data_IF_551025945967
#
_entry.id   IF_551025945967
#
_cell.length_a   1.000
_cell.length_b   1.000
_cell.length_c   1.000
_cell.angle_alpha   90.00
_cell.angle_beta   90.00
_cell.angle_gamma   90.00
#
_symmetry.space_group_name_H-M   'P 1'
#
loop_
_entity.id
_entity.type
_entity.pdbx_description
1 polymer ?
#
# COMPACT_ATOMS: atom_id res chain seq x y z
N UNK A 1 35.82 -8.26 18.03
CA UNK A 1 34.69 -6.71 18.35
C UNK A 1 34.78 -6.55 16.89
N UNK A 2 34.03 -7.14 15.94
CA UNK A 2 34.11 -6.75 14.36
C UNK A 2 32.43 -5.58 14.61
N UNK A 3 32.70 -4.88 14.44
CA UNK A 3 31.60 -3.58 13.70
C UNK A 3 30.65 -4.45 12.86
N UNK A 4 29.51 -4.32 12.99
CA UNK A 4 28.18 -4.96 12.59
C UNK A 4 28.43 -3.97 11.46
N UNK A 5 28.39 -3.77 10.41
CA UNK A 5 28.76 -3.15 9.18
C UNK A 5 27.02 -2.74 8.58
N UNK A 6 26.52 -2.26 8.97
CA UNK A 6 24.69 -1.75 8.55
C UNK A 6 25.03 -2.17 7.06
N UNK A 7 24.56 -3.25 6.39
CA UNK A 7 24.14 -3.33 5.00
C UNK A 7 23.55 -2.36 4.64
N UNK A 8 24.02 -1.72 3.58
CA UNK A 8 23.72 -0.22 2.95
C UNK A 8 22.15 -0.90 2.13
N UNK A 9 21.57 -0.57 2.74
CA UNK A 9 19.66 -0.31 2.93
C UNK A 9 20.04 -0.07 1.91
N UNK A 10 19.15 -0.32 0.47
CA UNK A 10 18.70 0.10 -0.50
C UNK A 10 17.93 1.05 -0.28
N UNK A 11 18.19 2.15 -1.11
CA UNK A 11 17.63 3.91 -0.63
C UNK A 11 16.45 3.62 -1.90
N UNK A 12 15.22 3.93 -1.55
CA UNK A 12 13.82 3.68 -1.36
C UNK A 12 13.38 4.69 -2.16
N UNK A 13 13.73 5.80 -2.69
CA UNK A 13 13.54 6.53 -3.65
C UNK A 13 14.69 7.44 -4.65
N UNK A 14 14.19 7.38 -6.06
CA UNK A 14 15.01 7.57 -6.57
C UNK A 14 14.45 9.05 -7.50
N UNK A 15 13.36 9.88 -6.86
CA UNK A 15 12.65 10.91 -7.49
C UNK A 15 12.09 11.75 -6.18
N UNK A 16 12.95 12.79 -6.10
CA UNK A 16 12.21 13.67 -5.09
C UNK A 16 11.99 15.28 -5.58
N UNK A 17 10.98 15.25 -4.69
CA UNK A 17 10.58 16.98 -5.12
C UNK A 17 10.71 17.58 -3.76
N UNK A 18 11.10 18.78 -3.65
CA UNK A 18 11.32 19.97 -2.83
C UNK A 18 10.21 20.72 -2.90
N UNK A 19 9.98 21.81 -1.71
CA UNK A 19 9.20 22.75 -1.44
C UNK A 19 10.56 24.54 -1.86
N UNK A 20 10.35 24.86 -1.71
CA UNK A 20 11.03 26.28 -1.67
C UNK A 20 12.50 26.55 -0.43
N UNK A 21 11.34 25.98 1.01
CA UNK A 21 12.24 25.63 2.11
C UNK A 21 13.10 25.20 2.16
N UNK A 22 13.41 23.94 0.81
CA UNK A 22 14.09 22.45 1.05
C UNK A 22 13.28 21.16 1.81
N UNK A 23 12.29 21.29 2.07
CA UNK A 23 11.43 20.28 2.20
C UNK A 23 11.00 19.33 1.66
N UNK A 24 10.76 18.07 1.49
CA UNK A 24 10.75 16.93 0.70
C UNK A 24 9.06 17.11 0.47
N UNK A 25 8.37 17.17 -0.24
CA UNK A 25 7.19 17.12 -0.27
C UNK A 25 6.53 15.96 -1.13
N UNK A 26 7.11 15.55 -2.02
CA UNK A 26 6.73 14.03 -2.97
C UNK A 26 7.73 13.16 -3.10
N UNK A 27 8.09 12.18 -3.41
CA UNK A 27 9.16 10.89 -3.85
C UNK A 27 8.72 9.61 -4.13
N UNK A 28 9.45 9.22 -4.99
CA UNK A 28 9.05 7.47 -5.26
C UNK A 28 10.47 6.88 -5.88
N UNK A 29 10.41 5.74 -6.08
CA UNK A 29 11.43 5.08 -6.87
C UNK A 29 10.73 5.07 -8.08
N UNK A 30 11.39 5.50 -9.26
CA UNK A 30 10.87 5.29 -10.74
C UNK A 30 11.66 4.41 -11.24
N UNK A 31 10.99 3.46 -12.39
CA UNK A 31 11.37 1.96 -12.99
C UNK A 31 11.05 2.20 -14.20
N UNK A 32 11.50 3.54 -14.45
CA UNK A 32 10.99 3.92 -15.88
C UNK A 32 10.06 3.59 -17.08
N UNK A 33 9.10 3.86 -15.85
CA UNK A 33 7.53 3.44 -16.53
C UNK A 33 6.17 4.71 -15.81
N UNK A 34 6.61 5.54 -14.93
CA UNK A 34 5.57 6.56 -14.23
C UNK A 34 5.99 7.58 -15.21
N UNK A 35 5.04 7.95 -16.09
CA UNK A 35 4.80 9.16 -16.81
C UNK A 35 4.88 10.73 -15.95
N UNK A 36 5.10 11.84 -16.26
CA UNK A 36 4.47 13.09 -15.42
C UNK A 36 2.86 13.49 -15.29
N UNK A 37 2.12 13.02 -16.40
CA UNK A 37 0.52 12.89 -16.06
C UNK A 37 0.59 11.70 -15.15
N UNK A 38 1.06 10.98 -14.88
CA UNK A 38 0.62 10.12 -13.90
C UNK A 38 1.10 10.54 -12.21
N UNK A 39 2.20 10.74 -12.57
CA UNK A 39 2.86 11.70 -11.55
C UNK A 39 2.31 12.90 -10.81
N UNK A 40 1.72 14.28 -11.95
CA UNK A 40 1.41 15.07 -11.07
C UNK A 40 -0.49 14.67 -10.63
N UNK A 41 -1.33 13.89 -11.38
CA UNK A 41 -2.10 13.33 -10.98
C UNK A 41 -2.44 12.61 -9.34
N UNK A 42 -1.03 11.87 -8.83
CA UNK A 42 -1.11 11.63 -7.68
C UNK A 42 -1.13 12.80 -6.87
N UNK A 43 0.31 13.85 -7.50
CA UNK A 43 0.49 15.01 -6.34
C UNK A 43 -1.18 15.65 -5.92
N UNK A 44 -1.82 15.95 -6.89
CA UNK A 44 -3.29 16.32 -6.59
C UNK A 44 -3.87 15.68 -5.40
N UNK A 45 -3.41 14.58 -5.04
CA UNK A 45 -4.39 14.01 -4.02
C UNK A 45 -3.98 14.19 -2.68
N UNK A 46 -2.96 14.60 -2.83
CA UNK A 46 -2.15 14.94 -1.11
C UNK A 46 -1.37 16.65 -0.87
N UNK A 47 -1.16 17.24 -2.13
CA UNK A 47 -0.67 18.19 -2.29
C UNK A 47 -2.01 19.52 -2.02
N UNK A 48 -1.83 20.40 -1.13
CA UNK A 48 -2.69 21.37 -0.57
C UNK A 48 -2.16 22.84 -1.01
N UNK A 49 -2.95 23.38 -1.90
CA UNK A 49 -2.57 24.96 -1.65
C UNK A 49 -3.52 25.57 -2.91
N UNK A 50 -3.57 26.90 -3.28
CA UNK A 50 -4.39 27.91 -2.99
C UNK A 50 -3.90 28.39 -4.83
N UNK A 51 -3.03 28.12 -5.39
CA UNK A 51 -2.07 28.57 -6.51
C UNK A 51 -1.56 27.01 -7.54
N UNK A 52 -2.01 27.95 -8.83
CA UNK A 52 -1.34 26.81 -9.98
C UNK A 52 0.17 26.59 -9.19
N UNK A 53 0.28 25.33 -9.83
CA UNK A 53 1.95 25.21 -9.71
C UNK A 53 2.55 24.08 -10.74
N UNK A 54 3.91 24.15 -10.85
CA UNK A 54 4.36 23.60 -11.46
C UNK A 54 5.75 22.99 -11.10
N UNK A 55 6.56 21.80 -11.46
CA UNK A 55 7.21 20.86 -10.82
C UNK A 55 8.59 21.44 -11.84
N UNK A 56 9.58 21.82 -11.52
CA UNK A 56 10.44 22.22 -12.15
C UNK A 56 12.01 20.90 -11.81
N UNK A 57 13.06 21.01 -12.87
CA UNK A 57 14.11 20.42 -12.05
C UNK A 57 14.99 21.31 -11.46
N UNK A 58 15.28 20.48 -10.89
CA UNK A 58 16.29 20.93 -9.17
C UNK A 58 17.22 20.46 -9.16
N UNK A 59 18.81 21.65 -9.32
CA UNK A 59 20.18 21.10 -9.28
C UNK A 59 20.24 21.07 -7.25
N UNK A 60 21.10 20.31 -6.60
CA UNK A 60 21.04 20.18 -5.68
C UNK A 60 22.47 20.38 -5.06
N UNK A 61 23.57 20.71 -6.03
CA UNK A 61 24.35 20.90 -6.02
C UNK A 61 25.57 22.13 -6.25
N UNK A 62 24.26 23.10 -6.35
CA UNK A 62 24.58 24.47 -6.84
C UNK A 62 24.46 25.35 -5.54
N UNK A 63 25.69 25.57 -4.53
CA UNK A 63 25.32 26.66 -3.34
C UNK A 63 25.27 28.22 -3.89
N UNK A 64 25.62 28.53 -5.12
CA UNK A 64 25.97 30.10 -5.42
C UNK A 64 25.16 30.92 -6.28
N UNK A 65 24.14 30.01 -6.51
CA UNK A 65 23.16 31.39 -7.74
C UNK A 65 21.90 31.23 -7.24
N UNK A 66 21.35 32.05 -7.39
CA UNK A 66 19.62 32.17 -6.81
C UNK A 66 18.40 31.74 -8.03
N UNK A 67 18.92 30.79 -8.99
CA UNK A 67 18.34 29.98 -9.70
C UNK A 67 18.69 28.43 -9.93
N UNK A 68 18.38 28.18 -8.40
CA UNK A 68 18.48 26.59 -8.78
C UNK A 68 17.08 25.59 -9.15
N UNK A 69 16.61 26.74 -10.05
CA UNK A 69 15.63 25.52 -11.16
C UNK A 69 15.99 25.84 -12.61
N UNK A 70 15.35 24.17 -13.18
CA UNK A 70 16.09 24.31 -14.20
C UNK A 70 14.41 24.74 -15.00
N UNK A 71 14.67 23.59 -16.17
CA UNK A 71 12.97 23.27 -16.96
C UNK A 71 12.18 23.33 -16.40
N UNK A 72 10.86 23.75 -16.71
CA UNK A 72 9.36 23.06 -16.51
C UNK A 72 9.23 21.38 -16.60
N UNK A 73 8.50 20.87 -15.70
CA UNK A 73 8.54 19.36 -16.31
C UNK A 73 6.89 19.51 -16.32
N UNK A 74 6.82 19.33 -17.61
CA UNK A 74 4.87 19.61 -17.46
C UNK A 74 4.29 18.52 -17.95
N UNK A 75 3.14 18.25 -17.52
CA UNK A 75 2.44 17.07 -17.97
C UNK A 75 2.17 16.63 -19.34
N UNK A 76 2.65 15.27 -19.40
CA UNK A 76 2.99 15.04 -20.42
C UNK A 76 2.96 13.19 -20.14
N UNK A 77 2.82 12.59 -21.19
CA UNK A 77 3.44 10.79 -21.62
C UNK A 77 5.00 10.45 -21.45
N UNK A 78 5.55 11.88 -21.35
CA UNK A 78 7.12 11.64 -20.78
C UNK A 78 7.63 11.07 -19.64
N UNK A 79 8.02 9.91 -19.39
CA UNK A 79 8.95 9.31 -18.09
C UNK A 79 9.67 10.46 -17.26
N UNK A 80 9.21 10.44 -16.24
CA UNK A 80 10.05 11.15 -15.11
C UNK A 80 11.02 10.30 -14.86
N UNK A 81 12.17 11.53 -14.92
CA UNK A 81 13.53 10.68 -14.89
C UNK A 81 14.02 10.81 -12.99
N UNK A 82 14.84 10.49 -12.82
CA UNK A 82 15.91 9.99 -11.55
C UNK A 82 15.90 11.33 -11.69
N UNK A 83 16.06 11.84 -9.94
CA UNK A 83 16.71 13.27 -10.17
C UNK A 83 15.59 13.99 -8.83
N UNK A 84 16.34 15.36 -9.11
CA UNK A 84 15.61 16.40 -7.88
C UNK A 84 14.94 17.58 -8.47
N UNK A 85 13.69 17.87 -7.89
CA UNK A 85 12.81 18.48 -8.43
C UNK A 85 12.03 19.48 -7.26
N UNK A 86 12.09 20.67 -7.90
CA UNK A 86 10.88 21.58 -6.98
C UNK A 86 9.47 21.98 -7.81
N UNK A 87 8.75 22.08 -6.67
CA UNK A 87 7.50 22.51 -7.10
C UNK A 87 6.97 24.00 -6.48
N UNK A 88 6.97 24.76 -7.87
CA UNK A 88 6.62 26.34 -7.51
C UNK A 88 5.77 26.64 -8.00
N UNK A 89 5.12 27.98 -7.75
CA UNK A 89 3.84 28.25 -8.42
C UNK A 89 4.25 28.03 -10.56
N UNK A 90 3.08 27.97 -10.92
CA UNK A 90 2.85 28.07 -12.58
C UNK A 90 4.14 29.44 -13.19
N UNK A 91 4.43 30.76 -12.06
CA UNK A 91 5.02 31.46 -13.03
C UNK A 91 6.53 31.29 -12.51
N UNK A 92 6.82 30.47 -11.44
CA UNK A 92 8.08 29.57 -11.07
C UNK A 92 8.37 30.46 -10.09
N UNK A 93 8.00 31.30 -8.66
CA UNK A 93 7.90 31.43 -7.67
C UNK A 93 7.65 30.58 -6.65
N UNK A 94 8.00 30.43 -5.46
CA UNK A 94 8.13 30.00 -4.04
C UNK A 94 6.46 30.18 -3.71
N UNK A 95 6.31 29.24 -3.46
CA UNK A 95 4.31 28.63 -3.05
C UNK A 95 4.74 28.09 -1.40
N UNK A 96 3.42 28.55 -1.04
CA UNK A 96 3.02 27.99 0.29
C UNK A 96 1.96 26.43 0.25
N UNK A 97 2.83 25.58 0.20
CA UNK A 97 2.66 24.17 0.74
C UNK A 97 2.12 23.28 1.32
N UNK A 98 0.63 22.93 1.68
CA UNK A 98 0.53 21.73 3.09
C UNK A 98 0.19 20.43 1.97
N UNK A 99 0.33 19.48 2.81
CA UNK A 99 -0.10 18.31 2.23
C UNK A 99 -1.16 17.90 3.02
N UNK A 100 -2.12 17.16 2.58
CA UNK A 100 -3.06 16.08 3.25
C UNK A 100 -2.83 15.59 4.60
N UNK A 101 -3.46 15.82 6.18
CA UNK A 101 -3.24 15.44 6.89
C UNK A 101 -3.57 13.77 7.18
N UNK A 102 -4.34 13.02 6.19
CA UNK A 102 -4.65 12.24 5.97
C UNK A 102 -3.16 10.92 6.30
N UNK A 103 -2.98 10.19 7.35
CA UNK A 103 -2.31 9.26 7.18
C UNK A 103 -2.28 7.95 6.25
N UNK A 104 -1.23 7.25 6.00
CA UNK A 104 -1.65 5.80 5.39
C UNK A 104 -2.65 4.88 6.41
N UNK A 105 -3.06 3.94 6.13
CA UNK A 105 -3.78 2.68 6.98
C UNK A 105 -2.78 2.07 7.95
N UNK A 106 -2.84 1.46 8.98
CA UNK A 106 -1.70 0.71 9.22
C UNK A 106 -2.11 -0.59 9.61
N UNK A 107 -1.33 -1.55 8.66
CA UNK A 107 -1.14 -3.10 8.20
C UNK A 107 -0.52 -3.74 9.67
N UNK A 108 -1.10 -4.92 9.84
CA UNK A 108 0.47 -6.07 10.91
C UNK A 108 0.47 -6.64 9.33
N UNK A 109 1.36 -7.63 9.25
CA UNK A 109 1.45 -8.05 8.32
C UNK A 109 0.83 -9.61 8.37
N UNK A 110 -0.32 -10.27 7.98
CA UNK A 110 -0.89 -11.26 8.13
C UNK A 110 0.04 -12.67 8.11
N UNK A 111 0.45 -12.86 9.09
CA UNK A 111 1.32 -14.12 9.45
C UNK A 111 0.28 -15.39 9.37
N UNK A 112 0.33 -15.95 8.46
CA UNK A 112 -0.02 -17.15 7.72
C UNK A 112 0.33 -18.76 8.45
N UNK A 113 0.74 -18.14 9.56
CA UNK A 113 1.10 -19.43 10.52
C UNK A 113 0.87 -19.40 11.46
N UNK A 114 -0.46 -18.74 11.64
CA UNK A 114 -1.70 -19.43 12.54
C UNK A 114 -2.02 -20.85 12.37
N UNK A 115 -2.12 -22.07 13.29
CA UNK A 115 -3.12 -23.19 12.27
C UNK A 115 -4.37 -23.53 12.75
N UNK A 116 -5.06 -21.70 12.46
CA UNK A 116 -5.84 -21.79 12.33
C UNK A 116 -6.78 -22.69 11.41
N UNK A 117 -8.05 -22.99 11.59
CA UNK A 117 -8.58 -24.19 10.63
C UNK A 117 -8.34 -22.70 9.06
N UNK A 118 -8.38 -23.66 7.94
CA UNK A 118 -8.23 -22.69 6.77
C UNK A 118 -9.43 -21.86 6.68
N UNK A 119 -9.07 -20.50 6.65
CA UNK A 119 -10.24 -19.64 6.46
C UNK A 119 -11.00 -19.58 5.21
N UNK A 120 -12.91 -19.67 5.28
CA UNK A 120 -13.22 -19.67 4.35
C UNK A 120 -12.88 -18.92 3.10
N UNK A 121 -12.27 -17.28 3.55
CA UNK A 121 -11.68 -16.61 2.61
C UNK A 121 -10.71 -17.32 1.83
N UNK A 122 -9.52 -18.14 2.54
CA UNK A 122 -8.64 -18.32 1.58
C UNK A 122 -8.89 -19.54 0.76
N UNK A 123 -9.77 -20.74 0.78
CA UNK A 123 -9.87 -21.53 0.24
C UNK A 123 -10.96 -20.90 -0.79
N UNK A 124 -11.97 -19.62 -0.86
CA UNK A 124 -12.56 -19.56 -2.23
C UNK A 124 -11.67 -18.38 -2.75
N UNK A 125 -10.89 -17.46 -2.13
CA UNK A 125 -9.68 -17.29 -2.87
C UNK A 125 -9.48 -18.18 -3.77
N UNK A 126 -8.21 -19.05 -3.14
CA UNK A 126 -7.31 -20.10 -4.27
C UNK A 126 -8.70 -20.72 -4.81
N UNK A 127 -9.47 -21.14 -4.54
CA UNK A 127 -10.57 -21.85 -5.35
C UNK A 127 -11.20 -20.78 -7.03
N UNK A 128 -10.87 -19.57 -7.04
CA UNK A 128 -11.54 -18.77 -7.74
C UNK A 128 -10.25 -18.13 -8.94
N UNK A 129 -8.75 -17.81 -7.84
CA UNK A 129 -7.74 -17.44 -8.71
C UNK A 129 -7.13 -17.90 -9.79
N UNK A 130 -6.90 -19.81 -8.71
CA UNK A 130 -5.98 -20.67 -8.92
C UNK A 130 -4.63 -20.12 -9.73
N UNK A 131 -3.98 -19.00 -9.24
CA UNK A 131 -2.72 -18.43 -10.10
C UNK A 131 -2.53 -16.90 -9.08
N UNK A 132 -1.26 -16.78 -8.87
CA UNK A 132 -0.99 -15.40 -8.62
C UNK A 132 -1.75 -14.48 -9.62
N UNK A 133 -2.76 -13.42 -8.88
CA UNK A 133 -3.04 -12.63 -10.01
C UNK A 133 -2.02 -11.48 -9.98
N UNK A 134 -1.30 -11.17 -9.85
CA UNK A 134 -0.04 -10.18 -9.91
C UNK A 134 0.80 -10.56 -10.99
N UNK A 135 1.47 -11.78 -10.87
CA UNK A 135 2.76 -12.53 -11.63
C UNK A 135 2.19 -13.88 -12.51
N UNK A 136 1.12 -14.16 -12.78
CA UNK A 136 -0.11 -15.67 -13.31
C UNK A 136 0.92 -16.72 -13.03
N UNK A 137 1.59 -16.69 -11.61
CA UNK A 137 2.33 -17.81 -11.15
C UNK A 137 1.11 -19.09 -11.10
N UNK A 138 1.36 -20.17 -12.04
CA UNK A 138 0.12 -21.22 -10.97
C UNK A 138 1.55 -22.38 -10.71
N UNK A 139 0.77 -23.20 -9.50
CA UNK A 139 1.88 -23.96 -8.97
C UNK A 139 0.31 -25.24 -8.57
N UNK A 140 1.01 -26.83 -8.35
CA UNK A 140 0.37 -27.59 -7.80
C UNK A 140 0.02 -27.31 -6.13
N UNK A 141 1.09 -26.99 -5.56
CA UNK A 141 0.82 -26.94 -4.38
C UNK A 141 0.81 -24.98 -3.99
N UNK A 142 -0.19 -24.73 -2.77
CA UNK A 142 -0.43 -23.47 -1.83
C UNK A 142 0.58 -23.07 -1.37
N UNK A 143 1.64 -23.75 -0.94
CA UNK A 143 3.19 -23.21 -0.06
C UNK A 143 3.58 -21.78 -0.81
N UNK A 144 3.31 -21.57 -2.27
CA UNK A 144 3.82 -20.49 -3.04
C UNK A 144 3.31 -19.56 -3.16
N UNK A 145 1.80 -19.33 -2.61
CA UNK A 145 0.61 -18.84 -2.81
C UNK A 145 0.19 -18.08 -1.15
N UNK A 146 0.05 -17.02 -1.36
CA UNK A 146 -0.84 -16.47 -0.43
C UNK A 146 -2.24 -15.96 -0.75
N UNK A 147 -3.49 -15.97 -0.19
CA UNK A 147 -4.65 -14.95 -0.24
C UNK A 147 -4.50 -14.05 0.45
N UNK A 148 -4.38 -12.74 -0.05
CA UNK A 148 -4.68 -11.54 1.09
C UNK A 148 -5.66 -10.59 0.68
N UNK A 149 -6.03 -10.22 2.04
CA UNK A 149 -7.09 -8.95 1.90
C UNK A 149 -6.33 -8.02 0.87
N UNK A 150 -7.28 -7.24 0.02
CA UNK A 150 -7.18 -5.85 -0.48
C UNK A 150 -7.79 -4.86 0.46
N UNK A 151 -8.76 -4.81 1.28
CA UNK A 151 -8.41 -4.21 2.60
C UNK A 151 -8.45 -4.71 3.57
N UNK A 152 -8.01 -4.62 4.93
CA UNK A 152 -7.61 -5.18 5.71
C UNK A 152 -8.46 -5.47 6.53
N UNK A 153 -8.86 -6.76 7.57
CA UNK A 153 -9.85 -7.54 8.60
C UNK A 153 -9.93 -6.28 9.48
N UNK A 154 -8.60 -5.71 10.03
CA UNK A 154 -8.67 -4.99 11.14
C UNK A 154 -8.99 -3.81 11.23
N UNK A 155 -9.22 -3.59 10.09
CA UNK A 155 -9.78 -1.70 10.26
C UNK A 155 -11.13 -1.92 9.80
N UNK A 156 -12.11 -2.89 9.97
CA UNK A 156 -13.54 -3.39 10.01
C UNK A 156 -14.66 -2.11 10.36
N UNK A 157 -14.43 -0.98 11.60
CA UNK A 157 -14.70 -0.20 11.43
C UNK A 157 -15.13 1.01 10.26
N UNK A 158 -13.71 1.25 9.81
CA UNK A 158 -13.56 1.96 8.49
C UNK A 158 -14.19 1.46 7.30
N UNK A 159 -14.17 -0.04 7.40
CA UNK A 159 -14.81 -0.76 5.87
C UNK A 159 -16.34 -0.13 5.92
N UNK A 160 -17.07 -0.38 7.07
CA UNK A 160 -18.28 -0.36 7.38
C UNK A 160 -18.58 1.43 7.48
N UNK A 161 -17.99 2.05 7.56
CA UNK A 161 -18.02 3.58 7.47
C UNK A 161 -17.99 4.06 5.92
N UNK A 162 -17.28 3.54 5.46
CA UNK A 162 -16.81 3.62 3.67
C UNK A 162 -18.59 2.93 2.56
N UNK A 163 -18.84 2.20 4.01
CA UNK A 163 -20.19 1.52 2.79
C UNK A 163 -19.77 0.35 2.00
N UNK A 164 -18.63 -0.15 2.22
CA UNK A 164 -18.16 -1.09 1.58
C UNK A 164 -18.97 -2.49 1.77
N UNK A 165 -19.89 -2.77 2.65
CA UNK A 165 -20.50 -4.24 2.87
C UNK A 165 -21.76 -3.78 1.42
N UNK A 166 -22.29 -2.88 1.25
CA UNK A 166 -23.49 -2.70 0.68
C UNK A 166 -23.50 -2.83 -0.88
N UNK A 167 -21.68 -2.52 -1.11
CA UNK A 167 -21.44 -2.67 -2.49
C UNK A 167 -21.16 -4.39 -2.75
N UNK A 168 -20.46 -5.06 -1.81
CA UNK A 168 -20.69 -6.25 -2.24
C UNK A 168 -21.80 -7.10 -2.65
N UNK A 169 -21.15 -7.35 -3.93
CA UNK A 169 -21.90 -8.59 -5.22
C UNK A 169 -21.66 -10.08 -4.68
N UNK A 170 -21.04 -10.41 -4.13
CA UNK A 170 -20.83 -11.77 -3.41
C UNK A 170 -22.03 -12.78 -2.95
N UNK A 171 -22.28 -13.62 -3.89
CA UNK A 171 -23.47 -14.37 -3.31
C UNK A 171 -23.12 -15.66 -2.92
N UNK A 172 -21.82 -15.69 -1.85
CA UNK A 172 -22.34 -16.77 -1.39
C UNK A 172 -22.56 -16.55 0.57
N UNK A 173 -22.41 -17.78 1.01
CA UNK A 173 -23.38 -17.82 2.39
C UNK A 173 -22.72 -16.54 2.78
N UNK A 174 -23.70 -15.80 3.80
CA UNK A 174 -22.69 -14.44 4.64
C UNK A 174 -21.45 -15.18 6.03
N UNK A 175 -21.89 -16.10 6.49
CA UNK A 175 -21.43 -16.43 7.27
C UNK A 175 -19.77 -16.76 6.48
N UNK A 176 -19.76 -17.07 5.41
CA UNK A 176 -18.41 -17.58 4.87
C UNK A 176 -17.59 -16.44 4.14
N UNK A 177 -18.31 -15.01 4.28
CA UNK A 177 -18.21 -13.74 3.99
C UNK A 177 -17.97 -13.08 5.39
N UNK A 178 -17.44 -13.31 6.08
CA UNK A 178 -17.25 -12.80 7.51
C UNK A 178 -18.47 -12.44 8.32
N UNK A 179 -19.40 -12.73 8.33
CA UNK A 179 -20.67 -11.86 8.39
C UNK A 179 -21.42 -10.82 7.88
N UNK A 180 -22.31 -9.81 8.54
CA UNK A 180 -22.93 -8.84 8.09
C UNK A 180 -21.66 -7.70 7.83
N UNK A 181 -20.79 -8.06 7.95
CA UNK A 181 -19.71 -6.91 7.02
C UNK A 181 -19.13 -7.35 5.66
N UNK A 182 -19.42 -8.20 5.45
CA UNK A 182 -18.70 -8.97 4.08
C UNK A 182 -17.53 -8.53 3.59
N UNK A 183 -16.35 -8.38 5.03
CA UNK A 183 -15.07 -8.33 4.44
C UNK A 183 -13.98 -9.36 4.46
N UNK A 184 -15.07 -10.40 4.41
CA UNK A 184 -14.07 -11.76 4.05
C UNK A 184 -14.45 -12.30 2.76
N UNK A 185 -15.41 -11.40 1.70
CA UNK A 185 -15.77 -11.82 0.21
C UNK A 185 -14.48 -11.41 -0.34
N UNK A 186 -14.84 -13.22 -1.53
CA UNK A 186 -13.95 -12.92 -2.32
C UNK A 186 -13.64 -11.69 -3.17
N UNK A 187 -14.75 -10.89 -2.89
CA UNK A 187 -14.66 -9.22 -3.90
C UNK A 187 -13.22 -8.38 -3.10
N UNK A 188 -13.03 -9.01 -1.63
CA UNK A 188 -12.03 -8.36 -1.35
C UNK A 188 -10.53 -8.77 -0.62
N UNK A 189 -10.64 -10.33 -1.28
CA UNK A 189 -9.25 -10.66 -1.63
C UNK A 189 -8.43 -11.45 -2.89
N UNK A 190 -7.63 -11.44 -3.11
CA UNK A 190 -6.75 -11.85 -3.97
C UNK A 190 -5.69 -12.40 -3.66
N UNK A 191 -5.50 -13.62 -4.51
CA UNK A 191 -3.88 -14.40 -4.20
C UNK A 191 -2.92 -14.16 -5.05
N UNK A 192 -1.63 -14.52 -3.94
CA UNK A 192 -0.39 -13.27 -5.05
C UNK A 192 0.78 -14.28 -4.47
N UNK A 193 1.83 -14.31 -4.74
CA UNK A 193 2.98 -15.09 -4.61
C UNK A 193 3.52 -14.62 -3.41
N UNK A 194 3.75 -15.79 -2.52
CA UNK A 194 4.18 -15.46 -0.42
C UNK A 194 4.96 -14.19 -0.30
N UNK A 195 6.00 -14.33 -1.41
CA UNK A 195 7.33 -13.59 -0.96
C UNK A 195 6.84 -11.98 -1.04
N UNK A 196 5.55 -11.32 -1.92
CA UNK A 196 4.80 -10.23 -2.49
C UNK A 196 3.95 -9.70 -1.06
N UNK A 197 3.67 -11.04 -0.16
CA UNK A 197 2.61 -10.49 0.95
C UNK A 197 2.85 -9.21 1.42
N UNK A 198 4.23 -9.31 2.40
CA UNK A 198 5.32 -8.53 2.97
C UNK A 198 4.94 -6.52 1.99
N UNK A 199 5.45 -6.73 0.82
CA UNK A 199 5.22 -5.30 -0.19
C UNK A 199 3.78 -5.48 -0.10
N UNK A 200 2.72 -5.89 0.03
CA UNK A 200 1.16 -5.59 -0.55
C UNK A 200 0.78 -5.03 1.15
N UNK A 201 1.29 -5.63 1.69
CA UNK A 201 0.10 -4.96 3.06
C UNK A 201 1.23 -4.12 3.75
N UNK A 202 2.94 -4.07 3.22
CA UNK A 202 3.45 -2.46 3.38
C UNK A 202 2.77 -1.30 2.31
N UNK A 203 2.31 -1.58 1.28
CA UNK A 203 1.68 -1.27 0.23
C UNK A 203 2.58 -0.60 -0.27
N UNK A 204 3.86 -0.95 -0.73
CA UNK A 204 5.30 -1.02 -1.63
C UNK A 204 4.52 -1.08 -3.17
N UNK A 205 3.75 -2.04 -3.40
CA UNK A 205 2.78 -2.07 -5.00
C UNK A 205 1.39 -2.04 -4.22
N UNK A 206 0.94 -1.43 -5.58
CA UNK A 206 -0.72 -1.06 -5.83
C UNK A 206 -1.04 -1.22 -7.19
N UNK A 207 -2.23 -1.48 -7.24
CA UNK A 207 -3.11 -1.63 -8.75
C UNK A 207 -3.98 -0.59 -8.76
N UNK A 208 -3.67 -0.21 -9.98
CA UNK A 208 -4.64 1.27 -10.50
C UNK A 208 -5.53 0.47 -11.70
N UNK A 209 -6.62 0.28 -10.85
CA UNK A 209 -7.83 -0.22 -11.96
C UNK A 209 -8.46 1.10 -12.85
N UNK A 210 -7.82 2.49 -12.81
CA UNK A 210 -8.15 3.49 -14.12
C UNK A 210 -7.34 3.28 -14.92
N UNK A 211 -5.88 2.33 -14.60
CA UNK A 211 -4.83 2.00 -15.83
C UNK A 211 -4.62 0.65 -16.53
N UNK A 212 -5.93 -0.19 -16.53
CA UNK A 212 -6.37 -1.21 -16.78
C UNK A 212 -5.32 -2.14 -15.70
N UNK A 213 -5.80 -2.09 -14.76
CA UNK A 213 -5.01 -2.90 -13.59
C UNK A 213 -4.06 -2.66 -13.80
N UNK A 214 -3.11 -1.97 -14.21
CA UNK A 214 -1.22 -1.91 -14.06
C UNK A 214 -1.11 -1.85 -12.32
N UNK A 215 0.13 -2.50 -12.34
CA UNK A 215 0.77 -2.88 -10.88
C UNK A 215 1.91 -1.62 -10.97
N UNK A 216 1.82 -0.58 -9.84
CA UNK A 216 2.48 0.31 -9.63
C UNK A 216 3.39 0.08 -8.17
N UNK A 217 4.71 0.04 -8.56
CA UNK A 217 5.97 -0.18 -7.27
C UNK A 217 6.45 0.83 -6.68
N UNK A 218 5.79 1.91 -5.83
CA UNK A 218 6.60 2.67 -5.57
C UNK A 218 7.83 2.85 -4.74
N UNK A 219 8.35 1.98 -4.50
CA UNK A 219 9.46 1.64 -3.80
C UNK A 219 10.45 0.82 -4.52
N UNK A 220 11.93 1.04 -3.86
CA UNK A 220 13.25 -0.15 -4.92
C UNK A 220 12.66 -1.18 -3.90
N UNK A 221 13.17 -2.37 -4.72
CA UNK A 221 13.60 -4.25 -4.36
C UNK A 221 11.98 -4.58 -5.19
N UNK A 222 11.06 -4.00 -5.83
CA UNK A 222 10.02 -4.97 -6.51
C UNK A 222 9.52 -4.72 -8.15
N UNK A 223 10.76 -4.29 -8.97
CA UNK A 223 11.12 -4.28 -10.56
C UNK A 223 10.56 -5.36 -10.86
N UNK A 224 10.33 -7.03 -10.76
CA UNK A 224 10.04 -7.88 -11.21
C UNK A 224 8.41 -7.93 -11.44
N UNK A 225 7.58 -6.83 -10.21
CA UNK A 225 6.25 -6.79 -10.88
C UNK A 225 5.64 -5.47 -11.18
N UNK A 226 6.70 -4.39 -11.00
CA UNK A 226 6.31 -3.25 -11.59
C UNK A 226 5.84 -3.34 -13.23
N UNK A 227 5.00 -2.71 -13.55
CA UNK A 227 3.91 -2.61 -14.98
C UNK A 227 3.97 -3.63 -15.31
N UNK A 228 3.83 -5.02 -14.64
CA UNK A 228 2.92 -5.71 -15.39
C UNK A 228 1.10 -5.68 -15.03
N UNK A 229 0.24 -6.35 -15.74
CA UNK A 229 -0.90 -5.97 -14.93
C UNK A 229 -2.06 -6.81 -14.34
N UNK A 230 -2.76 -6.76 -13.76
CA UNK A 230 -3.55 -7.96 -12.43
C UNK A 230 -4.34 -8.92 -13.80
N UNK A 231 -4.03 -10.20 -13.44
CA UNK A 231 -4.73 -11.26 -14.24
C UNK A 231 -5.79 -11.61 -13.67
N UNK A 232 -7.11 -10.73 -14.13
CA UNK A 232 -8.28 -11.04 -13.95
C UNK A 232 -9.12 -11.40 -15.39
N UNK A 233 -8.48 -12.07 -16.72
CA UNK A 233 -9.24 -12.62 -17.59
C UNK A 233 -9.57 -13.91 -17.33
N UNK A 234 -9.71 -14.49 -16.14
CA UNK A 234 -10.25 -16.03 -15.76
C UNK A 234 -11.86 -15.66 -15.21
N UNK A 235 -11.48 -14.78 -14.76
CA UNK A 235 -12.52 -14.00 -13.67
C UNK A 235 -14.25 -13.16 -14.16
N UNK A 236 -15.01 -13.98 -15.25
CA UNK A 236 -15.41 -13.66 -15.80
C UNK A 236 -16.94 -12.96 -15.24
N UNK A 237 -17.45 -13.81 -14.07
CA UNK A 237 -18.40 -13.28 -12.91
C UNK A 237 -17.91 -12.34 -12.15
N UNK A 238 -19.34 -11.12 -12.31
CA UNK A 238 -18.99 -10.02 -11.93
C UNK A 238 -18.78 -10.10 -10.20
N UNK A 239 -19.88 -10.68 -9.89
CA UNK A 239 -19.99 -11.07 -8.52
C UNK A 239 -18.88 -11.74 -7.32
N UNK A 240 -18.06 -12.29 -8.56
CA UNK A 240 -16.40 -12.68 -8.03
C UNK A 240 -15.66 -11.97 -8.15
N UNK A 241 -15.30 -11.28 -8.97
CA UNK A 241 -14.76 -9.97 -9.46
C UNK A 241 -13.99 -9.23 -8.44
N UNK A 242 -12.96 -8.94 -7.82
CA UNK A 242 -12.28 -7.91 -6.81
C UNK A 242 -13.09 -6.71 -7.13
N UNK A 243 -13.43 -5.92 -6.02
CA UNK A 243 -13.98 -5.15 -6.33
C UNK A 243 -12.56 -3.41 -6.80
N UNK A 244 -12.84 -2.88 -7.80
CA UNK A 244 -12.22 -1.63 -8.41
C UNK A 244 -12.14 -0.71 -6.89
N UNK A 245 -13.08 -0.27 -6.51
CA UNK A 245 -13.49 0.55 -5.40
C UNK A 245 -11.89 0.02 -4.11
N UNK A 246 -11.95 -1.17 -3.79
CA UNK A 246 -10.41 -1.55 -2.67
C UNK A 246 -9.57 -1.16 -3.62
N UNK A 247 -9.01 -2.15 -4.49
CA UNK A 247 -8.14 -1.78 -5.54
C UNK A 247 -7.81 -0.23 -5.68
N UNK A 248 -8.70 0.85 -6.01
CA UNK A 248 -8.64 3.08 -5.70
C UNK A 248 -7.84 2.45 -3.96
N UNK A 249 -8.88 1.95 -3.30
CA UNK A 249 -8.41 2.53 -1.79
C UNK A 249 -7.08 2.40 -1.25
N UNK A 250 -6.83 0.98 -2.11
CA UNK A 250 -5.21 0.32 -1.57
C UNK A 250 -3.94 0.78 -2.33
N UNK A 251 -4.35 1.41 -3.32
CA UNK A 251 -3.51 2.26 -4.18
C UNK A 251 -3.35 3.51 -3.73
N UNK A 252 -4.33 4.13 -3.07
CA UNK A 252 -4.40 5.30 -2.27
C UNK A 252 -3.25 5.85 -1.31
N UNK A 253 -3.79 4.04 -0.40
CA UNK A 253 -2.70 3.98 0.99
C UNK A 253 -0.96 3.82 -0.17
N UNK A 254 -0.61 3.50 -0.93
CA UNK A 254 0.43 3.41 -1.46
C UNK A 254 1.27 5.03 -1.90
N UNK A 255 0.12 5.18 -2.46
CA UNK A 255 0.36 7.21 -2.51
C UNK A 255 0.91 7.67 -1.36
N UNK A 256 -0.03 7.72 -0.50
CA UNK A 256 -0.16 8.52 0.93
C UNK A 256 0.84 7.97 2.09
N UNK A 257 1.85 6.76 2.00
CA UNK A 257 2.47 5.80 2.17
C UNK A 257 3.52 6.58 1.94
N UNK A 258 4.12 7.01 0.44
CA UNK A 258 5.51 6.37 0.20
C UNK A 258 5.72 7.33 -1.04
N UNK A 259 4.66 7.87 -1.68
CA UNK A 259 4.64 9.03 -2.38
C UNK A 259 4.65 10.53 -1.82
N UNK A 260 3.98 10.98 -0.56
CA UNK A 260 3.65 11.85 0.25
C UNK A 260 4.90 12.02 1.05
N UNK A 261 4.97 13.42 0.85
CA UNK A 261 6.36 14.37 2.32
C UNK A 261 7.72 13.48 1.64
N UNK A 262 7.98 13.07 3.05
CA UNK A 262 9.77 11.96 2.93
C UNK A 262 9.03 10.54 2.91
N UNK A 263 7.95 10.27 3.00
CA UNK A 263 7.42 9.18 3.06
C UNK A 263 7.25 8.34 4.73
N UNK A 264 6.34 7.48 4.86
CA UNK A 264 6.40 7.21 5.64
C UNK A 264 7.58 6.23 6.49
N UNK A 265 8.19 6.42 8.09
CA UNK A 265 9.02 5.31 8.20
C UNK A 265 8.49 4.07 8.63
N UNK A 266 8.40 2.58 7.98
CA UNK A 266 7.92 1.79 8.30
C UNK A 266 8.82 1.31 9.18
N UNK A 267 7.98 0.07 10.06
CA UNK A 267 9.02 -0.63 10.38
C UNK A 267 10.18 -1.93 9.63
N UNK A 268 11.21 -1.81 9.97
CA UNK A 268 12.07 -2.52 9.75
C UNK A 268 11.55 -4.32 9.56
N UNK A 269 11.85 -4.83 8.42
CA UNK A 269 12.14 -6.81 8.56
C UNK A 269 12.13 -7.19 10.04
N UNK A 270 13.26 -6.57 10.45
CA UNK A 270 13.83 -7.16 11.81
C UNK A 270 12.75 -6.13 12.77
N UNK A 271 12.83 -5.13 12.92
CA UNK A 271 11.49 -4.76 13.86
C UNK A 271 9.96 -5.38 13.99
N UNK A 272 9.99 -6.02 12.60
CA UNK A 272 8.60 -6.80 12.55
C UNK A 272 9.05 -8.16 13.09
N UNK A 273 10.21 -8.90 12.76
CA UNK A 273 10.70 -10.25 12.83
C UNK A 273 10.77 -10.26 14.98
N UNK A 274 10.73 -8.61 15.47
CA UNK A 274 11.47 -8.72 16.73
C UNK A 274 10.04 -8.75 17.18
N UNK A 275 8.88 -7.99 16.83
CA UNK A 275 7.74 -7.57 17.41
C UNK A 275 6.71 -9.30 17.11
N UNK A 276 7.03 -10.44 16.04
CA UNK A 276 5.92 -10.73 15.65
C UNK A 276 6.71 -12.06 15.05
N UNK A 277 8.12 -12.69 15.63
CA UNK A 277 8.12 -13.94 14.86
C UNK A 277 7.67 -15.15 15.50
N UNK A 278 7.68 -16.31 14.89
CA UNK A 278 6.55 -17.04 14.69
C UNK A 278 5.27 -17.24 14.60
N UNK A 279 4.39 -16.32 14.81
CA UNK A 279 3.29 -15.91 14.75
C UNK A 279 2.39 -15.73 15.87
N UNK A 280 3.56 -15.43 17.06
CA UNK A 280 3.07 -14.96 18.30
C UNK A 280 3.51 -13.58 18.31
N UNK A 281 2.78 -12.81 19.31
CA UNK A 281 2.86 -11.30 19.36
C UNK A 281 4.19 -11.58 20.44
N UNK A 282 5.53 -10.84 19.81
CA UNK A 282 6.88 -10.80 20.92
C UNK A 282 6.30 -9.29 21.81
N UNK A 283 6.05 -9.25 22.78
CA UNK A 283 5.81 -8.18 23.62
C UNK A 283 7.54 -7.89 24.12
N UNK A 284 8.09 -8.79 24.40
CA UNK A 284 9.55 -8.34 25.27
C UNK A 284 10.24 -7.34 24.70
N UNK A 285 10.26 -6.47 23.80
CA UNK A 285 10.77 -5.15 23.21
C UNK A 285 9.87 -3.92 23.80
N UNK A 286 10.44 -4.05 25.09
CA UNK A 286 10.05 -2.37 25.33
C UNK A 286 9.97 -1.62 24.00
N UNK A 287 11.50 -0.97 23.41
CA UNK A 287 11.94 0.05 22.41
C UNK A 287 10.56 0.03 21.37
N UNK A 288 9.82 -1.37 20.89
CA UNK A 288 9.01 -1.49 19.81
C UNK A 288 7.48 -0.96 20.82
N UNK A 289 6.79 -1.40 21.84
CA UNK A 289 6.18 -1.85 22.62
C UNK A 289 5.54 -0.25 23.55
N UNK A 290 6.80 0.10 23.83
CA UNK A 290 6.83 1.44 24.62
C UNK A 290 6.36 2.70 23.84
N UNK A 291 6.27 2.31 22.36
CA UNK A 291 6.14 3.50 21.71
C UNK A 291 4.64 3.54 21.59
N UNK A 292 4.15 4.80 20.85
CA UNK A 292 3.01 5.24 20.21
C UNK A 292 2.58 4.36 19.53
N UNK A 293 2.90 3.85 18.31
CA UNK A 293 3.29 3.54 17.03
C UNK A 293 3.01 2.12 17.40
N UNK A 294 3.89 1.32 18.48
CA UNK A 294 4.04 0.28 18.70
C UNK A 294 2.91 -0.42 19.51
N UNK A 295 1.81 0.73 20.42
CA UNK A 295 0.65 0.60 21.07
C UNK A 295 -0.81 0.57 20.03
N UNK A 296 -0.38 0.97 18.71
CA UNK A 296 -1.32 1.13 17.45
C UNK A 296 -1.19 -0.03 16.99
N UNK A 297 0.42 -0.86 17.00
CA UNK A 297 0.49 -2.18 15.97
C UNK A 297 -0.23 -3.33 17.08
N UNK A 298 -0.18 -3.00 18.28
CA UNK A 298 -0.88 -4.09 19.10
C UNK A 298 -2.03 -4.01 19.42
N UNK A 299 -2.58 -3.07 19.17
CA UNK A 299 -3.91 -2.73 18.85
C UNK A 299 -4.67 -3.27 17.68
N UNK A 300 -3.58 -3.02 16.43
CA UNK A 300 -4.21 -3.46 15.54
C UNK A 300 -4.39 -5.07 15.14
N UNK A 301 -2.93 -5.88 15.71
CA UNK A 301 -2.68 -7.35 15.74
C UNK A 301 -3.68 -7.95 16.49
N UNK A 302 -4.46 -7.28 17.84
CA UNK A 302 -5.50 -7.47 18.12
C UNK A 302 -6.53 -7.58 17.72
N UNK A 303 -7.14 -6.65 17.12
CA UNK A 303 -8.12 -6.53 16.39
C UNK A 303 -8.46 -7.53 14.92
N UNK A 304 -7.23 -7.98 14.58
CA UNK A 304 -7.08 -8.64 13.13
C UNK A 304 -7.55 -10.39 13.84
N UNK A 305 -6.17 -10.61 15.07
CA UNK A 305 -6.26 -12.06 15.18
C UNK A 305 -8.02 -12.43 16.37
N UNK A 306 -8.67 -11.19 16.97
CA UNK A 306 -9.88 -11.43 17.38
C UNK A 306 -11.23 -11.52 16.48
N UNK A 307 -10.81 -10.89 15.24
CA UNK A 307 -11.70 -10.83 14.95
C UNK A 307 -13.21 -11.68 13.93
N UNK A 308 -12.51 -12.97 14.48
CA UNK A 308 -13.44 -14.28 14.05
C UNK A 308 -14.39 -14.61 15.69
N UNK A 309 -13.88 -14.28 16.74
CA UNK A 309 -14.29 -14.08 18.25
C UNK A 309 -15.58 -13.15 17.87
N UNK A 310 -14.82 -11.75 17.85
CA UNK A 310 -15.76 -11.00 17.82
C UNK A 310 -17.45 -11.13 16.51
N UNK A 311 -17.45 -11.65 15.19
CA UNK A 311 -18.29 -12.12 14.67
C UNK A 311 -19.45 -12.74 15.64
N UNK A 312 -18.57 -14.34 15.52
CA UNK A 312 -19.01 -15.52 16.74
C UNK A 312 -20.12 -15.12 17.89
N UNK A 313 -19.52 -14.14 18.81
CA UNK A 313 -20.10 -13.40 19.73
C UNK A 313 -21.58 -12.55 19.47
N UNK A 314 -21.41 -11.35 18.18
CA UNK A 314 -22.52 -11.17 17.95
C UNK A 314 -23.66 -11.23 17.17
N UNK A 315 -23.06 -12.77 16.39
CA UNK A 315 -24.38 -13.38 16.14
C UNK A 315 -25.16 -14.36 17.31
N UNK A 316 -24.37 -14.51 18.01
CA UNK A 316 -25.18 -15.45 19.45
C UNK A 316 -25.98 -13.92 19.98
N UNK A 317 -25.48 -12.77 20.16
CA UNK A 317 -26.64 -11.98 20.68
C UNK A 317 -27.88 -11.68 20.02
N UNK A 318 -28.07 -11.87 19.05
CA UNK A 318 -29.04 -11.83 17.83
C UNK A 318 -30.22 -12.33 18.08
N UNK A 319 -30.26 -13.92 18.61
CA UNK A 319 -30.93 -15.24 19.02
C UNK A 319 -31.44 -15.03 20.71
#
# INVERSE_FOLDING_TARGET
MADESELPRLQKRNVEVFDSDGAVIAGFWQYGTLTWDEFCRYMITFVVTTTAWTIFQYDTQDDTTQQRRGAPCQPSAGIVHPGHYILLSSTGEPLRIGLVPTLPRLRYPTHSNTPAPVSSYHARGRARDGKCLITGLQTQTYSRLKVAHIFPRAHNAEWIRKGYPSKITDTADEVVMGGPTKIDSVQNVITMRSDLHGAWDNYEIGVDPNNNYRITAFTNGNADVNDLYLKLDHIQDPTLRPLDELFTDHFMQGIFKHMKGAGEVSWSCEDVDDASGDGSLKLSNPKIWGTEEGRKRFELALSDRLFDHRISQQGKSET
#
